data_IF_585210054298
#
_entry.id   IF_585210054298
#
_cell.length_a   1.000
_cell.length_b   1.000
_cell.length_c   1.000
_cell.angle_alpha   90.00
_cell.angle_beta   90.00
_cell.angle_gamma   90.00
#
_symmetry.space_group_name_H-M   'P 1'
#
loop_
_entity.id
_entity.type
_entity.pdbx_description
1 polymer ?
#
# COMPACT_ATOMS: atom_id res chain seq x y z
N UNK A 1 4.48 -10.50 11.54
CA UNK A 1 3.80 -9.42 10.97
C UNK A 1 4.35 -8.77 9.19
N UNK A 2 2.85 -9.05 8.28
CA UNK A 2 3.55 -8.50 6.96
C UNK A 2 3.16 -7.64 6.81
N UNK A 3 3.68 -6.68 6.10
CA UNK A 3 3.87 -5.08 5.69
C UNK A 3 3.52 -4.93 4.17
N UNK A 4 2.39 -4.50 3.70
CA UNK A 4 2.08 -4.19 2.03
C UNK A 4 1.75 -3.03 2.12
N UNK A 5 2.81 -2.22 0.99
CA UNK A 5 2.63 -1.25 0.67
C UNK A 5 1.96 -0.98 -0.80
N UNK A 6 0.61 -0.14 -1.20
CA UNK A 6 0.00 0.02 -3.10
C UNK A 6 -0.15 1.37 -2.58
N UNK A 7 -0.10 1.52 -4.21
CA UNK A 7 0.29 2.72 -5.18
C UNK A 7 -1.10 3.15 -4.84
N UNK A 8 -1.42 4.38 -5.02
CA UNK A 8 -2.26 4.68 -4.60
C UNK A 8 -2.25 6.54 -5.45
N UNK A 9 -1.37 6.92 -6.41
CA UNK A 9 -1.14 8.40 -6.98
C UNK A 9 -3.02 8.87 -7.64
N UNK A 10 -3.08 10.45 -6.72
CA UNK A 10 -3.94 11.25 -7.47
C UNK A 10 -3.53 11.39 -8.75
N UNK A 11 -3.10 10.76 -9.78
CA UNK A 11 -3.01 11.73 -11.40
C UNK A 11 -3.98 10.49 -11.83
N UNK A 12 -4.63 11.22 -13.00
CA UNK A 12 -5.85 11.08 -14.10
C UNK A 12 -5.11 9.79 -14.79
N UNK A 13 -3.78 9.99 -15.65
CA UNK A 13 -3.17 8.58 -15.99
C UNK A 13 -3.00 6.96 -15.31
N UNK A 14 -3.40 7.16 -13.77
CA UNK A 14 -3.38 5.62 -13.74
C UNK A 14 -4.48 5.50 -12.33
N UNK A 15 -5.23 7.33 -12.04
CA UNK A 15 -5.95 6.89 -10.85
C UNK A 15 -7.28 7.48 -11.61
N UNK A 16 -8.28 7.73 -10.93
CA UNK A 16 -8.97 8.45 -11.14
C UNK A 16 -9.21 9.80 -9.83
N UNK A 17 -9.53 10.73 -10.96
CA UNK A 17 -9.75 12.53 -10.02
C UNK A 17 -8.20 12.78 -9.30
N UNK A 18 -7.37 12.68 -10.36
CA UNK A 18 -5.88 13.32 -10.35
C UNK A 18 -6.17 14.80 -9.92
N UNK A 19 -5.19 15.17 -9.68
CA UNK A 19 -4.69 16.28 -8.70
C UNK A 19 -3.32 17.17 -8.61
N UNK A 20 -2.66 15.67 -8.76
CA UNK A 20 -1.03 15.80 -9.08
C UNK A 20 -0.60 15.11 -10.64
N UNK A 21 0.58 16.10 -10.76
CA UNK A 21 1.34 15.85 -12.04
C UNK A 21 2.57 15.01 -11.74
N UNK A 22 3.07 13.69 -12.41
CA UNK A 22 4.06 13.16 -12.56
C UNK A 22 3.59 12.46 -11.08
N UNK A 23 2.69 11.41 -10.53
CA UNK A 23 2.21 10.81 -9.69
C UNK A 23 2.81 9.29 -10.13
N UNK A 24 1.95 8.90 -11.15
CA UNK A 24 2.09 7.97 -11.93
C UNK A 24 3.65 7.59 -12.37
N UNK A 25 4.59 8.74 -12.65
CA UNK A 25 5.61 8.45 -12.94
C UNK A 25 6.53 7.72 -11.65
N UNK A 26 6.24 8.96 -10.53
CA UNK A 26 6.69 8.65 -9.08
C UNK A 26 6.59 7.13 -8.33
N UNK A 27 5.11 6.55 -8.56
CA UNK A 27 4.80 5.79 -8.09
C UNK A 27 5.42 4.29 -9.38
N UNK A 28 5.55 4.71 -10.47
CA UNK A 28 6.52 3.55 -11.18
C UNK A 28 8.03 3.55 -10.87
N UNK A 29 9.01 4.95 -10.59
CA UNK A 29 10.02 5.08 -10.31
C UNK A 29 10.29 4.35 -8.58
N UNK A 30 9.50 4.22 -8.12
CA UNK A 30 9.93 3.95 -6.50
C UNK A 30 9.73 2.39 -6.93
N UNK A 31 8.49 1.86 -7.57
CA UNK A 31 8.54 0.06 -7.89
C UNK A 31 9.57 -0.13 -8.51
N UNK A 32 10.38 0.24 -9.55
CA UNK A 32 11.61 0.14 -10.08
C UNK A 32 13.14 0.41 -9.12
N UNK A 33 12.94 1.10 -8.32
CA UNK A 33 13.76 1.27 -7.29
C UNK A 33 13.66 0.38 -6.09
N UNK A 34 12.63 -0.12 -6.08
CA UNK A 34 12.21 -1.53 -4.64
C UNK A 34 13.03 -2.71 -5.18
N UNK A 35 12.84 -3.01 -6.89
CA UNK A 35 13.74 -4.14 -7.33
C UNK A 35 14.96 -4.23 -7.70
N UNK A 36 15.80 -2.88 -6.98
CA UNK A 36 16.99 -2.69 -6.74
C UNK A 36 16.91 -2.74 -5.34
N UNK A 37 15.87 -2.48 -4.28
CA UNK A 37 16.81 -2.57 -2.57
C UNK A 37 16.64 -1.22 -2.49
N UNK A 38 16.02 -0.21 -3.16
CA UNK A 38 16.56 0.96 -3.18
C UNK A 38 14.90 1.90 -3.24
N UNK A 39 13.95 1.35 -2.49
CA UNK A 39 12.63 1.74 -2.40
C UNK A 39 12.84 2.90 -1.75
N UNK A 40 12.69 2.71 -0.40
CA UNK A 40 12.41 3.47 0.73
C UNK A 40 13.51 5.35 0.05
N UNK A 41 15.03 4.74 -0.25
CA UNK A 41 15.40 6.22 -0.37
C UNK A 41 15.01 6.94 -1.91
N UNK A 42 14.86 6.60 -2.91
CA UNK A 42 13.60 7.01 -3.83
C UNK A 42 12.23 7.08 -3.40
N UNK A 43 11.79 6.99 -2.32
CA UNK A 43 10.51 7.99 -1.52
C UNK A 43 10.83 9.04 -0.99
N UNK A 44 11.90 9.00 0.08
CA UNK A 44 12.40 9.89 0.55
C UNK A 44 13.20 11.21 -0.41
N UNK A 45 13.43 10.54 -1.93
CA UNK A 45 13.84 12.04 -2.67
C UNK A 45 12.86 12.56 -3.39
N UNK A 46 11.54 11.60 -3.88
CA UNK A 46 10.62 11.98 -4.51
C UNK A 46 10.10 13.09 -3.43
N UNK A 47 10.07 13.02 -2.25
CA UNK A 47 9.30 14.15 -1.17
C UNK A 47 10.11 15.31 -1.13
N UNK A 48 11.61 15.53 -1.14
CA UNK A 48 12.48 15.88 -1.38
C UNK A 48 12.49 17.09 -2.48
N UNK A 49 12.30 16.25 -3.13
CA UNK A 49 11.92 16.88 -4.51
C UNK A 49 10.47 17.23 -5.20
N UNK A 50 9.33 17.09 -4.35
CA UNK A 50 8.02 17.02 -4.82
C UNK A 50 7.39 18.25 -5.30
N UNK A 51 7.95 19.54 -5.34
CA UNK A 51 7.22 20.71 -5.64
C UNK A 51 8.05 21.07 -7.17
N UNK A 52 8.88 20.09 -7.71
CA UNK A 52 9.49 20.33 -9.51
C UNK A 52 9.58 19.14 -9.87
N UNK A 53 8.54 18.10 -9.43
CA UNK A 53 8.68 17.27 -10.20
C UNK A 53 8.20 16.55 -11.34
N UNK A 54 8.65 16.68 -12.45
CA UNK A 54 8.56 16.51 -13.97
C UNK A 54 9.07 14.82 -14.15
N UNK A 55 8.52 13.99 -15.44
CA UNK A 55 9.13 13.03 -15.80
C UNK A 55 10.14 12.97 -15.75
N UNK A 56 10.82 14.09 -16.46
CA UNK A 56 12.26 13.87 -16.63
C UNK A 56 12.87 14.22 -15.29
N UNK A 57 12.75 14.60 -14.37
CA UNK A 57 13.27 15.00 -13.13
C UNK A 57 13.05 13.50 -12.53
N UNK A 58 12.17 12.66 -12.39
CA UNK A 58 11.84 11.44 -11.91
C UNK A 58 12.78 10.66 -12.33
N UNK A 59 13.34 11.01 -13.79
CA UNK A 59 14.26 9.77 -14.43
C UNK A 59 15.47 9.99 -13.77
N UNK A 60 15.76 11.15 -13.70
CA UNK A 60 17.01 11.77 -12.70
C UNK A 60 17.26 11.24 -11.71
N UNK A 61 15.96 11.57 -10.96
CA UNK A 61 16.76 10.74 -9.64
C UNK A 61 16.15 9.21 -9.64
N UNK A 62 15.70 8.77 -10.56
CA UNK A 62 16.17 7.26 -10.63
C UNK A 62 17.29 6.78 -10.82
N UNK A 63 18.00 7.03 -11.52
CA UNK A 63 19.03 7.07 -12.20
C UNK A 63 20.13 7.02 -10.97
N UNK A 64 20.09 8.39 -10.30
CA UNK A 64 21.27 8.46 -9.07
C UNK A 64 20.65 7.53 -7.78
N UNK A 65 19.65 7.09 -7.21
CA UNK A 65 19.24 6.42 -6.33
C UNK A 65 19.38 5.02 -6.93
N UNK A 66 19.03 4.34 -7.81
CA UNK A 66 18.76 3.07 -7.90
C UNK A 66 19.56 2.19 -9.27
N UNK A 67 20.40 3.75 -9.88
CA UNK A 67 20.95 3.01 -11.35
C UNK A 67 20.45 2.33 -12.44
N UNK A 68 18.99 3.09 -12.61
CA UNK A 68 18.31 2.72 -13.36
C UNK A 68 17.57 3.72 -14.76
N UNK A 69 18.13 2.92 -15.69
CA UNK A 69 18.26 3.88 -16.83
C UNK A 69 17.40 3.36 -17.97
N UNK A 70 16.71 2.67 -17.99
CA UNK A 70 15.63 2.22 -18.89
C UNK A 70 14.01 2.45 -18.48
N UNK A 71 13.96 3.50 -17.82
CA UNK A 71 12.47 3.96 -17.38
C UNK A 71 11.78 3.56 -18.10
N UNK A 72 12.05 4.37 -19.17
CA UNK A 72 10.82 4.37 -20.50
C UNK A 72 10.72 3.44 -21.21
N UNK A 73 11.56 2.28 -21.37
CA UNK A 73 11.25 0.64 -21.70
C UNK A 73 10.32 0.45 -20.52
N UNK A 74 10.09 0.21 -19.48
CA UNK A 74 9.90 -0.45 -18.44
C UNK A 74 8.29 0.47 -17.81
N UNK A 75 8.17 1.47 -18.24
CA UNK A 75 7.49 2.62 -18.15
C UNK A 75 5.98 1.79 -18.11
N UNK A 76 5.31 1.66 -19.08
CA UNK A 76 3.80 0.89 -19.32
C UNK A 76 3.45 -0.36 -18.81
N UNK A 77 4.36 -1.45 -18.69
CA UNK A 77 4.62 -2.47 -17.88
C UNK A 77 4.24 -2.28 -16.56
N UNK A 78 5.19 -1.49 -15.60
CA UNK A 78 5.23 -1.09 -14.74
C UNK A 78 3.54 -0.16 -13.90
N UNK A 79 3.50 0.49 -14.77
CA UNK A 79 2.62 1.41 -15.04
C UNK A 79 0.67 0.79 -14.68
N UNK A 80 1.02 -0.45 -15.13
CA UNK A 80 -0.02 -1.48 -15.46
C UNK A 80 -0.26 -2.06 -13.96
N UNK A 81 0.44 -2.11 -13.14
CA UNK A 81 1.00 -2.56 -11.83
C UNK A 81 0.57 -1.65 -10.85
N UNK A 82 0.87 -0.44 -10.89
CA UNK A 82 -0.27 1.04 -10.57
C UNK A 82 -1.33 1.18 -10.47
N UNK A 83 -1.37 1.18 -11.54
CA UNK A 83 -2.88 0.96 -11.95
C UNK A 83 -3.72 0.01 -11.42
N UNK A 84 -3.44 -1.43 -11.09
CA UNK A 84 -4.51 -2.59 -10.60
C UNK A 84 -4.42 -2.16 -9.03
N UNK A 85 -3.42 -1.51 -8.19
CA UNK A 85 -3.30 -1.37 -6.91
C UNK A 85 -4.04 -0.14 -6.29
N UNK A 86 -4.40 1.25 -7.86
CA UNK A 86 -5.21 2.11 -7.77
C UNK A 86 -6.70 1.42 -7.75
N UNK A 87 -6.92 0.79 -8.31
CA UNK A 87 -8.15 -0.13 -9.24
C UNK A 87 -8.97 -0.78 -7.87
N UNK A 88 -7.83 -1.62 -6.78
CA UNK A 88 -8.34 -2.48 -5.79
C UNK A 88 -8.51 -0.93 -4.78
N UNK A 89 -7.88 -0.08 -4.52
CA UNK A 89 -8.21 1.24 -3.47
C UNK A 89 -9.05 1.79 -3.87
N UNK A 90 -9.93 2.25 -5.33
CA UNK A 90 -10.97 2.26 -5.53
C UNK A 90 -12.53 1.29 -5.40
N UNK A 91 -12.38 0.06 -5.52
CA UNK A 91 -12.82 -1.32 -5.38
C UNK A 91 -13.26 -0.98 -3.16
N UNK A 92 -11.97 -0.95 -2.75
CA UNK A 92 -11.91 -0.41 -1.41
C UNK A 92 -12.52 0.59 -0.61
N UNK A 93 -13.31 1.95 -1.59
CA UNK A 93 -13.55 2.71 -1.33
C UNK A 93 -12.45 3.89 -0.40
N UNK A 94 -11.26 4.17 -0.77
CA UNK A 94 -10.40 4.66 -0.14
C UNK A 94 -10.25 6.17 -0.69
N UNK A 95 -10.68 7.07 0.11
CA UNK A 95 -11.55 8.54 0.30
C UNK A 95 -9.93 9.81 -0.01
N UNK A 96 -8.50 8.58 0.91
CA UNK A 96 -7.55 9.55 0.55
C UNK A 96 -6.55 8.79 0.88
N UNK A 97 -5.41 9.31 1.05
CA UNK A 97 -4.11 8.96 1.57
C UNK A 97 -2.59 9.27 2.34
N UNK A 98 -2.78 8.69 3.41
CA UNK A 98 -2.64 7.67 3.34
C UNK A 98 -4.16 6.95 3.84
N UNK A 99 -3.67 5.60 4.02
CA UNK A 99 -5.26 5.21 4.20
C UNK A 99 -4.19 3.88 4.45
N UNK A 100 -4.71 3.12 5.95
CA UNK A 100 -4.31 1.83 6.42
C UNK A 100 -5.08 0.61 6.36
N UNK A 101 -4.74 -0.19 6.38
CA UNK A 101 -5.60 -1.73 7.01
C UNK A 101 -4.58 -2.69 7.48
N UNK A 102 -5.47 -2.47 8.83
CA UNK A 102 -4.52 -3.99 9.40
C UNK A 102 -5.58 -5.04 10.35
N UNK A 103 -5.22 -6.16 9.90
CA UNK A 103 -6.47 -7.72 9.82
C UNK A 103 -7.74 -7.37 8.30
N UNK A 104 -7.63 -6.07 7.95
CA UNK A 104 -8.70 -6.19 7.14
C UNK A 104 -9.71 -4.71 7.73
N UNK A 105 -9.44 -4.43 8.86
CA UNK A 105 -9.49 -3.51 9.29
C UNK A 105 -8.80 -1.57 8.85
N UNK A 106 -10.14 -1.10 8.47
CA UNK A 106 -9.71 -0.01 7.74
C UNK A 106 -9.49 1.06 8.83
N UNK A 107 -7.91 2.01 8.89
CA UNK A 107 -8.11 2.68 10.13
C UNK A 107 -8.04 4.18 9.14
N UNK A 108 -8.47 5.58 9.20
CA UNK A 108 -8.27 6.75 8.93
C UNK A 108 -7.45 7.58 9.26
N UNK A 109 -6.54 7.99 7.99
CA UNK A 109 -5.75 9.10 7.42
C UNK A 109 -4.62 9.63 8.58
N UNK A 110 -5.75 10.20 9.82
CA UNK A 110 -5.32 10.68 11.06
C UNK A 110 -4.87 10.35 12.22
N UNK A 111 -4.67 8.89 12.34
CA UNK A 111 -4.46 8.19 13.41
C UNK A 111 -2.98 8.59 13.95
N UNK A 112 -3.23 8.66 14.95
CA UNK A 112 -1.75 9.38 16.16
C UNK A 112 -1.12 7.92 15.93
N UNK A 113 -0.02 8.40 16.14
CA UNK A 113 1.22 7.03 15.94
C UNK A 113 0.76 6.09 16.77
N UNK A 114 0.71 6.45 18.56
CA UNK A 114 -0.12 5.61 19.95
C UNK A 114 -1.02 4.63 19.86
N UNK A 115 -1.67 5.24 18.95
CA UNK A 115 -3.37 4.78 18.38
C UNK A 115 -3.05 3.59 17.25
N UNK A 116 -2.14 4.06 16.88
CA UNK A 116 -1.77 2.64 15.54
C UNK A 116 -0.99 1.58 15.93
N UNK A 117 -0.22 1.80 16.93
CA UNK A 117 0.76 0.77 17.97
C UNK A 117 0.09 0.01 18.74
N UNK A 118 -1.22 0.59 19.29
CA UNK A 118 -1.78 -0.03 20.10
C UNK A 118 -3.04 -0.79 19.11
N UNK A 119 -3.36 -0.96 17.79
CA UNK A 119 -4.17 -1.79 17.29
C UNK A 119 -3.02 -2.63 16.37
N UNK A 120 -2.20 -2.70 16.47
CA UNK A 120 -1.33 -3.51 16.22
C UNK A 120 -1.07 -4.60 17.39
N UNK A 121 -0.45 -4.24 18.52
CA UNK A 121 -0.73 -4.19 19.65
C UNK A 121 -1.55 -5.94 19.82
N UNK A 122 -2.44 -5.12 19.33
CA UNK A 122 -4.27 -5.69 20.11
C UNK A 122 -4.31 -7.00 18.71
N UNK A 123 -4.25 -7.04 18.09
CA UNK A 123 -4.00 -8.06 16.65
C UNK A 123 -2.89 -8.94 16.69
N UNK A 124 -2.12 -8.17 17.52
CA UNK A 124 -0.47 -9.54 17.41
C UNK A 124 -1.55 -10.32 18.55
N UNK A 125 -1.63 -9.76 20.14
CA UNK A 125 -2.72 -10.81 21.11
C UNK A 125 -3.66 -11.59 21.05
N UNK A 126 -4.02 -11.14 19.68
CA UNK A 126 -5.58 -11.53 19.30
C UNK A 126 -4.95 -12.91 18.65
N UNK A 127 -3.30 -12.86 17.51
CA UNK A 127 -3.20 -13.63 16.90
C UNK A 127 -2.67 -15.19 17.79
N UNK A 128 -1.61 -14.68 19.43
CA UNK A 128 -1.51 -15.00 19.71
C UNK A 128 -2.22 -16.10 21.03
N UNK A 129 -2.95 -15.77 21.28
CA UNK A 129 -4.01 -16.55 21.83
C UNK A 129 -4.36 -17.69 21.41
N UNK A 130 -5.47 -18.76 22.24
CA UNK A 130 -5.62 -20.10 22.22
C UNK A 130 -6.33 -20.17 21.01
N UNK A 131 -6.27 -20.94 19.40
CA UNK A 131 -6.79 -21.09 18.64
C UNK A 131 -8.38 -21.40 19.45
N UNK A 132 -9.47 -20.99 19.03
CA UNK A 132 -10.47 -21.71 19.18
C UNK A 132 -10.85 -23.27 18.59
N UNK A 133 -10.73 -24.16 19.77
CA UNK A 133 -11.04 -25.39 19.67
C UNK A 133 -12.29 -26.00 18.09
N UNK A 134 -11.94 -26.13 17.79
CA UNK A 134 -13.01 -26.71 16.69
C UNK A 134 -13.65 -27.70 17.26
N UNK A 135 -15.17 -27.00 17.68
CA UNK A 135 -15.82 -28.32 18.17
C UNK A 135 -16.18 -29.50 17.64
N UNK A 136 -15.89 -30.35 18.47
CA UNK A 136 -15.80 -31.76 17.61
C UNK A 136 -17.24 -31.94 17.30
N UNK A 137 -18.02 -33.00 16.43
CA UNK A 137 -18.57 -33.36 15.58
C UNK A 137 -19.64 -33.08 16.87
N UNK A 138 -19.61 -34.06 18.35
CA UNK A 138 -19.68 -34.81 19.26
C UNK A 138 -20.29 -33.01 19.88
N UNK A 139 -19.88 -32.21 20.43
CA UNK A 139 -20.36 -31.31 20.91
C UNK A 139 -22.07 -30.57 20.25
N UNK A 140 -21.87 -30.45 18.99
CA UNK A 140 -22.89 -29.81 18.04
C UNK A 140 -24.33 -30.35 18.55
N UNK A 141 -24.27 -31.48 18.67
CA UNK A 141 -25.44 -32.77 19.35
C UNK A 141 -26.23 -31.82 20.56
N UNK A 142 -25.19 -31.75 21.43
CA UNK A 142 -26.30 -31.36 22.32
C UNK A 142 -26.97 -29.82 22.68
N UNK A 143 -26.98 -28.80 21.74
CA UNK A 143 -27.41 -28.04 21.78
C UNK A 143 -28.98 -28.03 21.33
N UNK A 144 -29.34 -28.77 20.68
CA UNK A 144 -31.06 -28.97 20.12
C UNK A 144 -31.60 -28.34 21.01
N UNK A 145 -32.61 -27.44 20.49
CA UNK A 145 -33.67 -26.98 21.22
C UNK A 145 -35.05 -28.12 21.99
N UNK A 146 -34.74 -28.47 23.19
CA UNK A 146 -36.08 -29.29 23.65
C UNK A 146 -37.11 -28.93 23.47
N UNK A 147 -38.18 -29.88 23.22
CA UNK A 147 -39.64 -29.20 22.92
C UNK A 147 -40.48 -28.46 23.79
#
# INVERSE_FOLDING_TARGET
>A
MAFVSLDYPLEAECNQGGIHASACEAAVAVRLARAKDRGPEMEEWLFANQDTLTRDRVKEGLNEIAQVTDFDARYTETLTLVRADAQLGQKLQISGTPTFFINGIRIGSTLRPAYFDAAIAHELQKASGPKPQAMGPQEAADVAPRP
#
